data_IF_362496977665
#
_entry.id   IF_362496977665
#
_cell.length_a   1.000
_cell.length_b   1.000
_cell.length_c   1.000
_cell.angle_alpha   90.00
_cell.angle_beta   90.00
_cell.angle_gamma   90.00
#
_symmetry.space_group_name_H-M   'P 1'
#
loop_
_entity.id
_entity.type
_entity.pdbx_description
1 polymer ?
#
# COMPACT_ATOMS: atom_id res chain seq x y z
N UNK A 1 -12.10 1.15 1.75
CA UNK A 1 -13.38 1.85 2.15
C UNK A 1 -13.00 3.35 2.34
N UNK A 2 -12.06 3.03 3.69
CA UNK A 2 -11.37 4.46 4.48
C UNK A 2 -10.88 5.82 3.51
N UNK A 3 -9.86 4.96 3.41
CA UNK A 3 -8.76 5.57 2.25
C UNK A 3 -9.59 6.77 1.41
N UNK A 4 -10.44 6.27 0.47
CA UNK A 4 -11.04 6.66 -0.73
C UNK A 4 -11.66 8.04 0.22
N UNK A 5 -12.65 7.59 0.77
CA UNK A 5 -13.56 8.48 2.21
C UNK A 5 -12.32 9.71 2.35
N UNK A 6 -11.27 9.67 3.32
CA UNK A 6 -10.06 10.44 4.05
C UNK A 6 -9.48 11.00 2.61
N UNK A 7 -9.44 10.26 1.48
CA UNK A 7 -8.50 10.98 0.32
C UNK A 7 -9.24 12.57 -0.53
N UNK A 8 -11.13 12.09 -0.80
CA UNK A 8 -12.21 12.76 -1.26
C UNK A 8 -12.06 14.06 -0.13
N UNK A 9 -12.32 13.34 1.27
CA UNK A 9 -12.39 14.73 2.26
C UNK A 9 -11.24 15.51 2.15
N UNK A 10 -10.17 14.89 2.27
CA UNK A 10 -8.87 15.84 2.49
C UNK A 10 -8.62 16.93 1.37
N UNK A 11 -8.92 16.24 -0.41
CA UNK A 11 -9.21 17.20 -1.22
C UNK A 11 -10.10 18.03 -1.50
N UNK A 12 -11.42 17.86 -0.52
CA UNK A 12 -12.39 18.52 -0.49
C UNK A 12 -11.76 20.19 0.73
N UNK A 13 -11.04 19.34 1.70
CA UNK A 13 -10.51 20.57 3.04
C UNK A 13 -9.29 21.43 1.92
N UNK A 14 -8.19 20.76 1.54
CA UNK A 14 -7.09 21.80 0.60
C UNK A 14 -7.92 23.15 -0.18
N UNK A 15 -9.14 22.28 -1.15
CA UNK A 15 -9.52 23.26 -1.50
C UNK A 15 -10.31 24.40 -1.47
N UNK A 16 -10.92 24.29 0.02
CA UNK A 16 -11.24 25.09 1.10
C UNK A 16 -10.07 26.20 1.50
N UNK A 17 -9.25 25.93 1.96
CA UNK A 17 -8.28 25.99 2.89
C UNK A 17 -6.84 26.86 1.77
N UNK A 18 -7.35 26.53 0.12
CA UNK A 18 -6.19 27.29 -0.59
C UNK A 18 -4.94 26.92 -0.77
N UNK A 19 -4.56 25.82 0.12
CA UNK A 19 -2.74 25.18 0.25
C UNK A 19 -2.84 23.98 0.15
N UNK A 20 -1.96 23.30 0.26
CA UNK A 20 -1.82 21.83 -0.10
C UNK A 20 -1.62 21.05 1.90
N UNK A 21 -2.29 20.39 1.93
CA UNK A 21 -2.80 19.46 3.43
C UNK A 21 -2.68 18.11 3.01
N UNK A 22 -2.84 17.55 1.88
CA UNK A 22 -2.81 16.30 2.11
C UNK A 22 -1.49 15.58 2.20
N UNK A 23 -0.40 15.99 1.80
CA UNK A 23 1.10 15.74 2.23
C UNK A 23 1.41 15.52 3.60
N UNK A 24 0.58 16.68 4.36
CA UNK A 24 1.04 16.34 5.65
C UNK A 24 0.20 15.41 6.53
N UNK A 25 -0.84 14.71 5.99
CA UNK A 25 -1.79 13.69 6.31
C UNK A 25 -0.92 12.52 6.17
N UNK A 26 -0.13 12.63 5.33
CA UNK A 26 0.99 11.36 4.62
C UNK A 26 2.10 11.13 5.50
N UNK A 27 2.34 12.50 5.66
CA UNK A 27 3.63 12.56 6.82
C UNK A 27 3.12 12.07 8.10
N UNK A 28 1.88 12.33 8.67
CA UNK A 28 1.48 12.26 10.03
C UNK A 28 1.00 10.34 9.99
N UNK A 29 0.79 9.78 8.78
CA UNK A 29 0.47 8.37 8.60
C UNK A 29 1.97 7.79 8.73
N UNK A 30 3.11 8.06 8.10
CA UNK A 30 4.09 7.77 7.92
C UNK A 30 4.77 7.67 9.48
N UNK A 31 4.44 8.37 10.27
CA UNK A 31 5.33 8.83 11.40
C UNK A 31 4.20 7.79 12.52
N UNK A 32 3.05 7.82 12.02
CA UNK A 32 2.45 7.31 12.96
C UNK A 32 2.67 5.25 12.44
N UNK A 33 3.54 4.80 11.50
CA UNK A 33 3.51 3.56 11.33
C UNK A 33 4.88 3.13 12.05
N UNK A 34 5.85 4.22 11.80
CA UNK A 34 7.15 4.63 12.11
C UNK A 34 7.09 4.08 13.80
N UNK A 35 6.36 4.84 15.01
CA UNK A 35 5.90 4.65 16.32
C UNK A 35 5.64 3.50 16.09
N UNK A 36 4.36 2.55 15.51
CA UNK A 36 3.72 1.18 15.93
C UNK A 36 4.94 0.11 15.88
N UNK A 37 5.91 0.66 14.59
CA UNK A 37 6.62 -0.71 14.41
C UNK A 37 7.92 -0.48 15.63
N UNK A 38 8.12 1.16 15.95
CA UNK A 38 8.98 1.03 17.18
C UNK A 38 8.60 -0.06 18.03
N UNK A 39 7.60 0.57 18.32
CA UNK A 39 6.53 0.34 20.32
C UNK A 39 6.33 -1.41 19.79
N UNK A 40 6.03 -1.82 18.62
CA UNK A 40 6.10 -3.12 18.31
C UNK A 40 7.35 -3.74 18.24
N UNK A 41 7.91 -3.41 18.02
CA UNK A 41 9.71 -3.93 18.40
C UNK A 41 10.12 -4.21 19.86
N UNK A 42 9.51 -2.97 20.79
CA UNK A 42 10.09 -2.60 22.18
C UNK A 42 9.25 -3.62 22.74
N UNK A 43 7.68 -4.14 22.64
CA UNK A 43 7.09 -4.65 23.13
C UNK A 43 7.56 -6.25 22.64
N UNK A 44 8.69 -6.88 21.58
CA UNK A 44 8.74 -8.11 21.46
C UNK A 44 10.31 -8.64 21.72
N UNK A 45 11.01 -7.49 22.09
CA UNK A 45 12.13 -6.67 23.09
C UNK A 45 11.94 -7.56 24.77
N UNK A 46 10.88 -6.93 25.27
CA UNK A 46 10.27 -7.34 26.42
C UNK A 46 9.08 -8.50 26.52
N UNK A 47 9.36 -9.55 25.43
CA UNK A 47 8.68 -10.63 25.85
C UNK A 47 7.35 -10.48 25.73
N UNK A 48 6.28 -9.57 25.66
CA UNK A 48 5.28 -9.19 26.18
C UNK A 48 4.27 -10.24 25.13
N UNK A 49 3.21 -10.92 25.44
CA UNK A 49 2.26 -11.89 25.14
C UNK A 49 1.73 -11.56 24.09
N UNK A 50 1.23 -11.80 23.03
CA UNK A 50 0.68 -11.66 21.83
C UNK A 50 -1.11 -11.20 22.43
N UNK A 51 -1.43 -11.79 23.15
CA UNK A 51 -2.80 -11.37 23.65
C UNK A 51 -2.83 -10.13 23.67
N UNK A 52 -1.67 -10.12 24.96
CA UNK A 52 -2.12 -8.52 25.84
C UNK A 52 -1.64 -7.59 24.38
N UNK A 53 -0.81 -7.54 24.13
CA UNK A 53 -0.32 -6.40 22.75
C UNK A 53 -1.64 -6.68 22.00
N UNK A 54 -2.18 -7.51 21.24
CA UNK A 54 -3.21 -7.15 20.37
C UNK A 54 -4.68 -6.41 21.21
N UNK A 55 -4.63 -6.82 22.71
CA UNK A 55 -5.69 -6.42 23.63
C UNK A 55 -5.61 -5.03 23.55
N UNK A 56 -4.43 -4.23 23.93
CA UNK A 56 -3.70 -2.73 23.75
C UNK A 56 -4.22 -2.06 22.89
N UNK A 57 -3.55 -2.73 21.86
CA UNK A 57 -3.76 -2.07 20.27
C UNK A 57 -5.05 -2.08 19.98
N UNK A 58 -6.27 -2.92 20.37
CA UNK A 58 -7.96 -2.86 20.32
C UNK A 58 -8.13 -1.81 21.16
N UNK A 59 -7.90 -1.94 21.88
CA UNK A 59 -8.69 -0.62 22.90
C UNK A 59 -7.96 0.69 22.43
N UNK A 60 -6.55 1.38 22.12
CA UNK A 60 -5.85 2.11 21.59
C UNK A 60 -6.76 2.55 20.08
N UNK A 61 -6.85 1.53 19.19
CA UNK A 61 -7.72 2.03 17.75
C UNK A 61 -8.96 2.12 18.44
N UNK A 62 -10.04 1.70 18.99
CA UNK A 62 -11.50 1.59 19.26
C UNK A 62 -11.45 3.09 20.46
N UNK A 63 -10.55 3.57 21.06
CA UNK A 63 -10.51 5.15 21.48
C UNK A 63 -10.50 5.70 20.87
N UNK A 64 -9.19 6.06 20.21
CA UNK A 64 -8.80 6.72 19.29
C UNK A 64 -9.81 6.92 17.95
N UNK A 65 -10.42 6.12 17.84
CA UNK A 65 -11.43 5.85 16.58
C UNK A 65 -13.17 6.51 16.93
N UNK A 66 -12.92 6.29 17.78
CA UNK A 66 -14.52 7.02 19.01
C UNK A 66 -14.15 8.04 18.95
N UNK A 67 -12.92 8.93 19.91
CA UNK A 67 -12.55 9.91 19.34
C UNK A 67 -12.47 11.04 18.36
N UNK A 68 -12.26 10.42 17.29
CA UNK A 68 -11.64 11.09 15.77
C UNK A 68 -13.12 11.10 15.82
N UNK A 69 -14.48 10.38 15.69
CA UNK A 69 -15.56 10.38 15.29
C UNK A 69 -16.56 11.67 16.05
N UNK A 70 -16.11 11.77 17.26
CA UNK A 70 -16.81 12.90 18.29
C UNK A 70 -16.31 13.63 18.16
N UNK A 71 -15.00 13.87 17.65
CA UNK A 71 -14.44 15.67 17.06
C UNK A 71 -14.84 16.29 15.94
N UNK A 72 -15.64 15.18 14.92
CA UNK A 72 -15.39 16.03 13.16
C UNK A 72 -16.79 16.55 13.72
N UNK A 73 -16.60 17.58 12.97
CA UNK A 73 -17.39 18.76 12.51
C UNK A 73 -18.72 18.04 11.72
N UNK A 74 -20.14 18.87 12.09
CA UNK A 74 -21.00 18.06 11.40
C UNK A 74 -21.27 18.14 9.89
N UNK A 75 -20.58 19.20 9.09
CA UNK A 75 -19.97 18.99 7.82
C UNK A 75 -19.35 17.84 6.90
N UNK A 76 -18.81 17.74 7.64
CA UNK A 76 -17.83 16.26 7.42
C UNK A 76 -18.56 15.24 6.75
N UNK A 77 -18.21 15.12 5.14
CA UNK A 77 -18.91 14.38 4.60
C UNK A 77 -20.28 14.54 3.58
N UNK A 78 -20.62 16.21 3.94
CA UNK A 78 -21.64 16.72 3.18
C UNK A 78 -21.68 16.45 1.64
N UNK A 79 -20.01 16.78 0.89
CA UNK A 79 -19.78 17.38 0.00
C UNK A 79 -19.96 16.27 -0.84
N UNK A 80 -20.03 15.01 -0.61
CA UNK A 80 -19.92 13.54 -1.10
C UNK A 80 -21.28 13.30 -1.27
N UNK A 81 -22.16 13.66 0.02
CA UNK A 81 -23.64 13.69 -0.41
C UNK A 81 -24.43 14.31 -1.34
N UNK A 82 -24.10 15.39 -1.84
CA UNK A 82 -23.87 16.62 -2.84
C UNK A 82 -23.39 15.93 -4.25
N UNK A 83 -22.61 15.38 -4.55
CA UNK A 83 -21.95 14.74 -5.49
C UNK A 83 -22.59 13.97 -6.11
N UNK A 84 -22.83 12.53 -5.29
CA UNK A 84 -24.08 11.50 -5.19
C UNK A 84 -25.55 11.86 -5.41
N UNK A 85 -25.73 13.03 -5.12
CA UNK A 85 -27.10 13.51 -5.13
C UNK A 85 -27.14 14.45 -6.93
N UNK A 86 -26.41 14.93 -7.30
CA UNK A 86 -25.85 15.50 -8.63
C UNK A 86 -25.85 14.31 -9.97
N UNK A 87 -25.35 12.62 -9.32
CA UNK A 87 -25.10 11.55 -10.23
C UNK A 87 -26.01 10.41 -9.53
N UNK A 88 -27.17 11.01 -10.51
CA UNK A 88 -28.56 10.21 -10.37
C UNK A 88 -28.10 8.37 -10.48
N UNK A 89 -28.96 7.53 -10.43
CA UNK A 89 -28.43 6.27 -9.88
C UNK A 89 -27.91 5.39 -11.38
N UNK A 90 -27.66 6.48 -12.60
CA UNK A 90 -27.35 6.01 -13.96
C UNK A 90 -25.71 6.46 -14.04
N UNK A 91 -25.10 6.89 -12.76
CA UNK A 91 -23.78 7.11 -13.45
C UNK A 91 -22.44 6.04 -13.12
N UNK A 92 -23.48 4.96 -11.97
CA UNK A 92 -22.64 3.71 -11.57
C UNK A 92 -22.44 2.88 -12.75
N UNK A 93 -23.24 2.53 -13.75
CA UNK A 93 -23.39 1.64 -14.99
C UNK A 93 -22.56 2.11 -15.79
N UNK A 94 -22.17 3.49 -15.61
CA UNK A 94 -21.76 4.06 -16.77
C UNK A 94 -20.05 4.12 -16.84
N UNK A 95 -19.39 4.05 -15.78
CA UNK A 95 -18.04 3.89 -15.30
C UNK A 95 -17.87 1.77 -15.48
N UNK A 96 -18.41 1.06 -15.63
CA UNK A 96 -18.45 0.20 -16.44
C UNK A 96 -18.35 0.25 -17.60
N UNK A 97 -19.44 0.56 -18.13
CA UNK A 97 -18.76 0.79 -19.67
C UNK A 97 -17.91 2.01 -20.06
N UNK A 98 -16.94 2.54 -19.63
CA UNK A 98 -15.94 3.16 -19.87
C UNK A 98 -14.71 2.28 -19.72
N UNK A 99 -14.48 1.54 -20.40
CA UNK A 99 -13.40 0.94 -20.83
C UNK A 99 -12.09 0.89 -20.26
N UNK A 100 -11.74 2.91 -20.20
CA UNK A 100 -10.62 3.20 -19.94
C UNK A 100 -10.65 3.14 -18.15
N UNK A 101 -11.94 3.37 -17.98
CA UNK A 101 -11.86 3.17 -16.07
C UNK A 101 -12.02 1.74 -15.76
N UNK A 102 -12.17 0.78 -16.49
CA UNK A 102 -12.18 -0.76 -16.03
C UNK A 102 -10.82 -1.38 -16.36
N UNK A 103 -10.08 -0.64 -17.30
CA UNK A 103 -8.63 -0.88 -17.44
C UNK A 103 -7.57 -0.57 -16.43
N UNK A 104 -8.32 0.57 -15.87
CA UNK A 104 -6.98 0.95 -14.83
C UNK A 104 -7.44 1.12 -13.43
N UNK A 105 -9.06 0.38 -13.48
CA UNK A 105 -8.79 -0.25 -12.26
C UNK A 105 -8.47 -1.95 -12.23
N UNK A 106 -8.41 -2.86 -13.35
CA UNK A 106 -7.77 -3.99 -13.30
C UNK A 106 -6.35 -3.73 -13.43
N UNK A 107 -5.47 -2.38 -13.78
CA UNK A 107 -4.16 -2.34 -13.35
C UNK A 107 -3.86 -2.16 -12.04
N UNK A 108 -5.07 -1.57 -11.47
CA UNK A 108 -4.59 -0.86 -9.88
C UNK A 108 -4.70 -1.90 -9.35
N UNK A 109 -6.36 -3.19 -9.49
CA UNK A 109 -5.98 -4.24 -8.83
C UNK A 109 -5.11 -5.15 -8.50
N UNK A 110 -4.23 -5.38 -10.24
CA UNK A 110 -3.32 -6.32 -10.01
C UNK A 110 -1.87 -5.81 -9.61
N UNK A 111 -1.75 -4.74 -9.33
CA UNK A 111 -0.28 -4.12 -8.57
C UNK A 111 -0.93 -4.59 -7.07
N UNK A 112 -2.00 -4.04 -6.49
CA UNK A 112 -2.24 -4.01 -4.78
C UNK A 112 -2.09 -5.71 -4.91
N UNK A 113 -2.21 -6.66 -5.56
CA UNK A 113 -2.69 -7.90 -5.47
C UNK A 113 -0.66 -8.22 -5.58
N UNK A 114 0.13 -8.02 -6.50
CA UNK A 114 1.23 -8.24 -6.57
C UNK A 114 1.69 -7.60 -5.25
N UNK A 115 1.60 -6.87 -4.77
CA UNK A 115 2.17 -5.83 -3.65
C UNK A 115 1.82 -6.50 -2.89
N UNK A 116 0.72 -6.53 -2.04
CA UNK A 116 0.43 -7.43 -0.83
C UNK A 116 0.97 -8.59 -1.20
N UNK A 117 0.51 -9.50 -2.28
CA UNK A 117 1.51 -11.10 -2.29
C UNK A 117 2.73 -11.07 -1.48
N UNK A 118 3.52 -10.20 -2.58
CA UNK A 118 4.85 -10.03 -1.99
C UNK A 118 4.81 -9.04 -0.09
N UNK A 119 4.28 -8.54 0.23
CA UNK A 119 4.72 -8.33 1.38
C UNK A 119 4.68 -9.15 2.07
N UNK A 120 3.53 -9.88 2.07
CA UNK A 120 3.18 -11.47 2.61
C UNK A 120 3.58 -13.11 2.41
N UNK A 121 4.03 -12.95 1.24
CA UNK A 121 4.65 -14.38 1.06
C UNK A 121 5.96 -14.14 0.84
N UNK A 122 6.73 -13.27 0.07
CA UNK A 122 7.65 -13.50 -0.70
C UNK A 122 8.83 -13.75 0.51
N UNK A 123 9.67 -13.41 1.88
CA UNK A 123 10.15 -14.19 2.53
C UNK A 123 10.02 -15.85 2.59
N UNK A 124 8.81 -15.96 3.01
CA UNK A 124 8.49 -17.63 2.92
C UNK A 124 8.36 -18.34 1.88
N UNK A 125 8.03 -17.74 0.39
CA UNK A 125 8.33 -18.38 -0.56
C UNK A 125 10.10 -18.49 -1.26
N UNK A 126 10.99 -17.82 -0.71
CA UNK A 126 12.15 -17.77 -0.55
C UNK A 126 12.74 -18.76 -0.28
N UNK A 127 12.30 -18.82 1.15
CA UNK A 127 12.72 -19.85 2.42
C UNK A 127 12.58 -20.96 1.74
N UNK A 128 11.11 -21.43 1.80
CA UNK A 128 10.61 -22.88 1.47
C UNK A 128 10.64 -23.49 -0.24
N UNK A 129 10.91 -22.45 -1.02
CA UNK A 129 10.51 -22.77 -2.56
C UNK A 129 12.44 -22.64 -2.81
N UNK A 130 13.24 -21.99 -2.31
CA UNK A 130 14.63 -22.24 -2.84
C UNK A 130 15.47 -22.93 -2.04
N UNK A 131 15.19 -23.39 -0.59
CA UNK A 131 15.92 -24.15 0.72
C UNK A 131 16.88 -22.91 0.68
N UNK A 132 16.79 -21.70 0.92
CA UNK A 132 17.70 -20.77 1.88
C UNK A 132 17.25 -20.35 2.94
N UNK A 133 18.24 -20.12 3.86
CA UNK A 133 18.17 -19.75 5.20
C UNK A 133 17.07 -18.52 5.33
N UNK A 134 16.40 -18.82 6.37
CA UNK A 134 15.42 -17.06 6.81
C UNK A 134 16.03 -15.71 6.88
N UNK A 135 17.53 -15.92 7.17
CA UNK A 135 18.34 -14.65 7.05
C UNK A 135 18.31 -14.15 5.33
N UNK A 136 18.28 -15.10 4.72
CA UNK A 136 18.12 -14.83 3.39
C UNK A 136 16.97 -14.24 2.55
N UNK A 137 16.06 -15.03 3.29
CA UNK A 137 14.54 -14.45 2.97
C UNK A 137 14.72 -13.08 3.60
N UNK A 138 14.86 -12.75 5.00
CA UNK A 138 14.23 -11.04 5.34
C UNK A 138 15.49 -10.17 4.74
N UNK A 139 16.71 -10.85 4.01
CA UNK A 139 17.41 -9.77 3.12
C UNK A 139 16.46 -9.46 2.05
N UNK A 140 16.13 -10.14 1.53
CA UNK A 140 15.34 -10.22 0.19
C UNK A 140 14.29 -9.45 0.17
N UNK A 141 13.59 -9.82 1.48
CA UNK A 141 12.33 -8.81 1.91
C UNK A 141 12.89 -7.65 1.95
N UNK A 142 13.73 -6.82 2.97
CA UNK A 142 14.56 -6.04 2.81
C UNK A 142 14.68 -5.18 2.01
N UNK A 143 14.93 -5.89 0.96
CA UNK A 143 15.60 -4.81 -0.23
C UNK A 143 14.54 -5.08 -1.21
N UNK A 144 13.55 -5.73 -1.07
CA UNK A 144 12.23 -5.57 -1.73
C UNK A 144 11.24 -4.04 -1.07
N UNK A 145 11.52 -4.31 0.17
CA UNK A 145 10.24 -2.98 0.91
C UNK A 145 11.49 -1.80 0.50
N UNK A 146 12.79 -1.78 0.67
CA UNK A 146 13.78 -0.45 0.24
C UNK A 146 13.54 0.11 -1.18
N UNK A 147 13.16 -1.35 -2.41
CA UNK A 147 12.92 -0.43 -3.55
C UNK A 147 11.72 -0.15 -3.58
N UNK A 148 10.31 -0.51 -2.99
CA UNK A 148 9.22 0.35 -3.02
C UNK A 148 9.27 1.72 -2.26
N UNK A 149 9.88 1.72 -1.27
CA UNK A 149 10.23 3.30 -0.42
C UNK A 149 10.87 4.05 -1.30
N UNK A 150 12.15 3.38 -2.09
CA UNK A 150 12.51 4.70 -3.28
C UNK A 150 11.63 4.95 -4.32
N UNK A 151 10.66 3.75 -4.60
CA UNK A 151 9.91 4.21 -5.50
C UNK A 151 9.00 5.30 -5.51
N UNK A 152 8.42 5.29 -4.54
CA UNK A 152 6.97 5.86 -3.75
C UNK A 152 7.78 7.52 -3.60
N UNK A 153 9.10 7.67 -2.92
CA UNK A 153 10.14 8.77 -2.90
C UNK A 153 9.95 9.71 -3.89
N UNK A 154 10.43 8.70 -5.13
CA UNK A 154 10.99 9.56 -6.27
C UNK A 154 9.96 9.16 -7.07
N UNK A 155 8.62 8.62 -7.04
CA UNK A 155 7.72 8.36 -8.23
C UNK A 155 7.11 10.16 -8.59
N UNK A 156 7.35 10.94 -7.12
CA UNK A 156 6.27 11.90 -7.57
C UNK A 156 7.27 12.65 -8.82
N UNK A 157 8.33 13.08 -8.35
CA UNK A 157 9.34 13.85 -9.28
C UNK A 157 9.61 13.19 -10.43
N UNK A 158 9.65 11.87 -11.02
CA UNK A 158 9.26 10.90 -11.79
C UNK A 158 8.31 11.62 -12.78
N UNK A 159 7.02 11.73 -12.22
CA UNK A 159 5.56 11.46 -12.55
C UNK A 159 5.69 13.09 -13.19
N UNK A 160 6.43 14.27 -12.05
CA UNK A 160 6.17 15.58 -12.65
C UNK A 160 7.04 15.77 -13.88
N UNK A 161 8.55 15.44 -14.05
CA UNK A 161 9.16 15.29 -15.22
C UNK A 161 8.89 14.57 -16.80
N UNK A 162 8.28 13.32 -16.21
CA UNK A 162 8.10 12.95 -17.46
C UNK A 162 6.57 12.14 -18.22
N UNK A 163 5.88 12.56 -16.79
CA UNK A 163 4.29 12.52 -17.27
C UNK A 163 3.61 11.43 -16.75
N UNK A 164 2.21 11.36 -16.38
CA UNK A 164 1.93 10.16 -15.71
C UNK A 164 1.74 9.05 -16.58
N UNK A 165 1.53 8.98 -17.66
CA UNK A 165 1.23 7.82 -19.14
C UNK A 165 2.52 7.35 -19.39
N UNK A 166 3.80 8.16 -19.17
CA UNK A 166 4.93 7.48 -19.67
C UNK A 166 5.62 6.82 -18.05
N UNK A 167 5.32 7.58 -16.99
CA UNK A 167 5.46 6.80 -15.97
C UNK A 167 5.01 5.20 -15.48
N UNK A 168 3.91 4.80 -15.57
CA UNK A 168 3.16 4.19 -15.68
C UNK A 168 3.85 2.94 -16.24
N UNK A 169 3.86 3.13 -17.21
CA UNK A 169 4.51 2.40 -18.77
C UNK A 169 6.35 1.56 -18.02
N UNK A 170 7.11 2.65 -17.47
CA UNK A 170 8.19 2.63 -17.07
C UNK A 170 8.28 1.93 -15.67
N UNK A 171 7.73 1.82 -15.21
CA UNK A 171 7.70 1.52 -13.45
C UNK A 171 6.67 0.16 -14.00
N UNK A 172 6.41 -0.29 -14.73
CA UNK A 172 5.57 -1.58 -15.22
C UNK A 172 7.03 -2.19 -15.58
N UNK A 173 7.71 -2.23 -16.45
CA UNK A 173 8.65 -2.62 -16.83
C UNK A 173 9.30 -3.92 -15.82
N UNK A 174 10.10 -2.63 -14.75
CA UNK A 174 10.33 -3.65 -13.26
C UNK A 174 10.30 -4.39 -12.81
N UNK A 175 8.58 -3.71 -12.52
CA UNK A 175 7.66 -4.90 -12.01
C UNK A 175 7.41 -6.13 -12.12
N UNK A 176 7.51 -6.52 -13.95
CA UNK A 176 7.62 -7.49 -14.70
C UNK A 176 8.42 -8.16 -14.30
N UNK A 177 9.25 -7.42 -14.88
CA UNK A 177 11.48 -8.23 -15.04
C UNK A 177 10.99 -8.99 -13.28
N UNK A 178 11.17 -8.42 -12.24
CA UNK A 178 10.93 -8.54 -10.69
C UNK A 178 10.10 -9.80 -10.75
N UNK A 179 8.99 -9.47 -11.01
CA UNK A 179 8.24 -11.13 -10.98
C UNK A 179 8.76 -12.20 -11.67
N UNK A 180 9.36 -11.98 -13.01
CA UNK A 180 9.57 -12.83 -13.44
C UNK A 180 10.84 -13.55 -13.45
N UNK A 181 12.21 -12.96 -12.47
CA UNK A 181 13.25 -13.56 -12.35
C UNK A 181 12.56 -13.92 -11.04
N UNK A 182 12.24 -13.86 -9.50
CA UNK A 182 11.49 -14.74 -8.65
C UNK A 182 10.89 -15.98 -8.96
N UNK A 183 10.12 -15.92 -10.35
CA UNK A 183 9.23 -16.92 -10.78
C UNK A 183 10.88 -18.19 -11.19
N UNK A 184 11.32 -17.83 -12.28
CA UNK A 184 12.12 -18.57 -12.97
C UNK A 184 13.18 -18.35 -12.07
N UNK A 185 13.68 -18.01 -11.14
CA UNK A 185 14.84 -18.36 -10.48
C UNK A 185 14.66 -19.60 -10.01
N UNK A 186 13.72 -20.37 -9.36
CA UNK A 186 13.47 -21.58 -8.79
C UNK A 186 13.96 -22.61 -9.43
N UNK A 187 13.06 -22.40 -11.27
CA UNK A 187 13.12 -23.12 -12.47
C UNK A 187 14.79 -23.12 -12.70
N UNK A 188 15.70 -22.25 -12.32
CA UNK A 188 17.23 -21.92 -12.95
C UNK A 188 17.94 -22.80 -11.68
N UNK A 189 17.53 -22.62 -10.24
CA UNK A 189 17.94 -23.15 -9.04
C UNK A 189 17.47 -24.69 -9.31
N UNK A 190 17.02 -25.00 -9.58
CA UNK A 190 16.23 -26.39 -9.70
C UNK A 190 16.64 -27.42 -11.07
N UNK A 191 16.88 -26.53 -12.15
CA UNK A 191 17.71 -26.65 -13.68
C UNK A 191 19.57 -26.80 -13.31
N UNK A 192 19.86 -25.78 -12.03
CA UNK A 192 21.52 -25.63 -11.91
C UNK A 192 22.10 -27.09 -10.89
N UNK A 193 21.28 -27.91 -10.28
CA UNK A 193 21.91 -28.95 -9.51
C UNK A 193 22.22 -29.85 -9.61
N UNK A 194 20.75 -30.32 -10.51
CA UNK A 194 20.51 -31.69 -11.60
C UNK A 194 21.74 -32.05 -12.52
N UNK A 195 22.49 -31.28 -12.40
CA UNK A 195 23.69 -31.17 -13.69
C UNK A 195 25.09 -31.32 -13.01
N UNK A 196 25.14 -31.77 -11.67
CA UNK A 196 26.35 -32.55 -11.16
C UNK A 196 25.97 -33.13 -9.88
N UNK A 197 25.81 -34.60 -10.42
CA UNK A 197 25.65 -35.67 -9.21
C UNK A 197 24.88 -36.05 -8.98
#
# INVERSE_FOLDING_TARGET
MCEVALNVEGAAIEKRMGRSFLPSLRGAFSLGTLAGAGLGAVAELLDVPVPVHLGVLAVVVLVTSVSVVALLPPATGREAGRTRRRSGTSGGLTIWRDTRIVLLGLIALGMAFAEGSANDWLPLGIVDGYGVGSATGAAVYVVFVAAMTSGRLLGGRVVDRYGRSATVHWSAAPAVAGVLIVILAGNLVLAAPRAAR
#
